data_IF_915911027188
#
_entry.id   IF_915911027188
#
_cell.length_a   1.000
_cell.length_b   1.000
_cell.length_c   1.000
_cell.angle_alpha   90.00
_cell.angle_beta   90.00
_cell.angle_gamma   90.00
#
_symmetry.space_group_name_H-M   'P 1'
#
loop_
_entity.id
_entity.type
_entity.pdbx_description
1 polymer ?
#
# COMPACT_ATOMS: atom_id res chain seq x y z
N UNK A 1 4.03 -9.55 8.83
CA UNK A 1 5.13 -8.39 9.30
C UNK A 1 5.37 -8.16 10.54
N UNK A 2 5.04 -8.54 11.59
CA UNK A 2 5.34 -8.67 13.26
C UNK A 2 6.93 -9.33 12.75
N UNK A 3 6.68 -10.41 12.78
CA UNK A 3 8.51 -11.11 12.32
C UNK A 3 9.40 -10.67 11.37
N UNK A 4 9.24 -10.22 9.89
CA UNK A 4 9.54 -9.61 9.54
C UNK A 4 10.08 -8.07 9.57
N UNK A 5 9.49 -7.20 10.61
CA UNK A 5 9.63 -5.87 10.86
C UNK A 5 10.94 -6.44 12.44
N UNK A 6 10.80 -7.84 12.97
CA UNK A 6 11.63 -8.12 13.85
C UNK A 6 13.54 -8.26 13.48
N UNK A 7 12.99 -9.19 12.13
CA UNK A 7 13.93 -9.65 11.86
C UNK A 7 15.02 -8.81 10.56
N UNK A 8 14.75 -7.59 10.74
CA UNK A 8 15.05 -6.32 9.95
C UNK A 8 14.91 -6.46 8.52
N UNK A 9 13.83 -7.46 8.17
CA UNK A 9 13.83 -7.74 6.32
C UNK A 9 13.17 -6.34 5.82
N UNK A 10 12.10 -5.57 6.68
CA UNK A 10 11.23 -4.54 6.67
C UNK A 10 12.17 -3.50 7.25
N UNK A 11 12.25 -2.42 6.39
CA UNK A 11 12.40 -0.98 7.21
C UNK A 11 11.52 0.09 7.24
N UNK A 12 11.15 0.71 8.21
CA UNK A 12 10.17 1.42 7.80
C UNK A 12 10.41 3.18 8.35
N UNK A 13 10.66 3.81 7.45
CA UNK A 13 11.43 5.18 7.98
C UNK A 13 10.67 6.62 7.51
N UNK A 14 9.11 6.01 7.29
CA UNK A 14 7.95 7.12 8.13
C UNK A 14 7.12 7.02 9.14
N UNK A 15 7.86 8.12 9.72
CA UNK A 15 7.44 8.34 11.53
C UNK A 15 5.75 8.46 11.40
N UNK A 16 5.15 8.39 10.96
CA UNK A 16 3.54 8.22 10.44
C UNK A 16 3.34 7.17 10.17
N UNK A 17 3.96 5.88 9.49
CA UNK A 17 3.44 4.65 9.75
C UNK A 17 3.74 3.98 11.45
N UNK A 18 5.04 4.38 11.60
CA UNK A 18 5.52 4.24 12.82
C UNK A 18 4.45 4.44 13.71
N UNK A 19 3.81 5.46 14.03
CA UNK A 19 2.33 6.05 14.70
C UNK A 19 1.78 5.29 14.86
N UNK A 20 0.90 4.74 13.26
CA UNK A 20 0.01 3.63 13.27
C UNK A 20 0.71 2.54 14.09
N UNK A 21 1.55 1.96 13.51
CA UNK A 21 2.09 1.05 14.35
C UNK A 21 1.59 0.79 15.51
N UNK A 22 2.06 2.12 16.38
CA UNK A 22 2.11 2.02 18.23
C UNK A 22 0.83 2.20 18.34
N UNK A 23 -0.25 2.77 17.56
CA UNK A 23 -1.36 2.69 18.13
C UNK A 23 -2.17 1.44 18.18
N UNK A 24 -1.56 0.33 17.72
CA UNK A 24 -2.75 -0.95 18.10
C UNK A 24 -2.31 -1.71 19.17
N UNK A 25 -3.73 -1.99 19.94
CA UNK A 25 -3.59 -2.48 20.82
C UNK A 25 -4.55 -4.06 20.65
N UNK A 26 -4.05 -4.55 21.35
CA UNK A 26 -4.88 -6.80 21.55
C UNK A 26 -5.66 -6.11 22.76
N UNK A 27 -7.06 -6.78 22.21
CA UNK A 27 -8.14 -6.67 22.94
C UNK A 27 -8.54 -7.89 23.59
N UNK A 28 -9.18 -8.37 24.81
CA UNK A 28 -9.34 -9.35 25.59
C UNK A 28 -10.13 -10.79 25.23
N UNK A 29 -10.28 -10.25 23.50
CA UNK A 29 -10.56 -11.38 22.97
C UNK A 29 -9.64 -11.74 21.45
N UNK A 30 -8.36 -11.48 22.15
CA UNK A 30 -7.56 -11.80 20.98
C UNK A 30 -7.53 -10.65 19.99
N UNK A 31 -8.45 -9.86 19.73
CA UNK A 31 -8.82 -9.08 18.66
C UNK A 31 -7.62 -8.28 18.18
N UNK A 32 -6.66 -7.48 17.71
CA UNK A 32 -6.11 -6.78 16.93
C UNK A 32 -6.44 -5.80 16.08
N UNK A 33 -6.48 -4.56 17.10
CA UNK A 33 -6.77 -2.95 16.29
C UNK A 33 -6.44 -1.86 16.86
N UNK A 34 -6.11 -0.98 15.71
CA UNK A 34 -5.52 0.51 16.10
C UNK A 34 -6.69 0.93 17.16
N UNK A 35 -6.45 1.73 18.16
CA UNK A 35 -6.99 2.35 19.37
C UNK A 35 -8.33 3.07 18.77
N UNK A 36 -9.17 4.05 19.86
CA UNK A 36 -10.09 4.25 19.09
C UNK A 36 -9.78 5.90 18.53
N UNK A 37 -10.13 6.15 17.51
CA UNK A 37 -10.00 7.15 16.77
C UNK A 37 -8.38 7.00 16.00
N UNK A 38 -7.80 6.46 16.13
CA UNK A 38 -6.81 5.93 15.80
C UNK A 38 -7.10 5.51 14.16
N UNK A 39 -5.83 5.92 13.08
CA UNK A 39 -6.02 5.38 11.74
C UNK A 39 -4.85 4.13 11.72
N UNK A 40 -5.27 2.80 10.72
CA UNK A 40 -4.32 2.37 10.34
C UNK A 40 -4.32 2.09 8.86
N UNK A 41 -4.33 2.86 8.11
CA UNK A 41 -4.92 3.01 6.91
C UNK A 41 -3.21 1.92 6.03
N UNK A 42 -1.99 2.93 6.80
CA UNK A 42 -0.71 2.46 6.25
C UNK A 42 -0.42 1.18 6.44
N UNK A 43 -0.51 0.70 7.91
CA UNK A 43 -0.19 -0.41 8.41
C UNK A 43 -1.20 -1.69 7.74
N UNK A 44 -2.11 -1.21 7.56
CA UNK A 44 -2.75 -2.60 6.48
C UNK A 44 -2.22 -2.50 5.33
N UNK A 45 -1.74 -1.66 5.00
CA UNK A 45 -1.60 -1.28 3.18
C UNK A 45 0.02 -2.05 3.62
N UNK A 46 0.68 -1.74 4.09
CA UNK A 46 2.12 -2.53 4.79
C UNK A 46 2.13 -4.17 4.96
N UNK A 47 0.62 -4.66 5.76
CA UNK A 47 0.40 -6.09 6.25
C UNK A 47 0.72 -6.32 4.65
N UNK A 48 -0.38 -6.11 3.62
CA UNK A 48 -0.74 -6.61 2.31
C UNK A 48 0.46 -6.82 1.34
N UNK A 49 1.59 -5.15 1.67
CA UNK A 49 2.95 -5.90 0.76
C UNK A 49 3.29 -6.82 1.50
N UNK A 50 3.45 -7.06 2.56
CA UNK A 50 4.60 -7.77 3.04
C UNK A 50 4.33 -9.47 2.55
N UNK A 51 2.62 -9.54 2.68
CA UNK A 51 2.17 -11.00 2.34
C UNK A 51 2.27 -10.95 1.04
N UNK A 52 2.33 -10.15 0.15
CA UNK A 52 2.58 -10.57 -1.32
C UNK A 52 4.02 -11.02 -1.64
N UNK A 53 4.83 -10.49 -0.40
CA UNK A 53 6.26 -10.59 -0.96
C UNK A 53 6.66 -12.17 -0.24
N UNK A 54 5.63 -12.79 0.28
CA UNK A 54 5.88 -14.18 1.00
C UNK A 54 4.70 -14.88 -0.35
N UNK A 55 4.13 -14.90 -0.95
CA UNK A 55 3.50 -15.71 -2.27
C UNK A 55 4.15 -15.23 -3.33
N UNK A 56 4.80 -14.38 -3.60
CA UNK A 56 5.32 -14.17 -4.81
C UNK A 56 6.34 -13.37 -4.51
N UNK A 57 8.08 -14.02 -4.05
CA UNK A 57 9.09 -13.31 -4.14
C UNK A 57 9.40 -13.02 -5.38
N UNK A 58 9.84 -11.48 -4.88
CA UNK A 58 10.22 -10.75 -5.97
C UNK A 58 11.78 -11.15 -6.61
N UNK A 59 11.48 -11.47 -8.23
CA UNK A 59 12.26 -12.10 -8.91
C UNK A 59 13.52 -11.11 -9.32
N UNK A 60 14.40 -11.05 -8.48
CA UNK A 60 15.48 -10.36 -8.67
C UNK A 60 16.41 -10.75 -9.43
N UNK A 61 16.53 -10.39 -10.89
CA UNK A 61 17.60 -11.10 -11.84
C UNK A 61 18.63 -10.48 -11.70
N UNK A 62 19.38 -11.00 -11.09
CA UNK A 62 20.90 -10.68 -10.54
C UNK A 62 21.68 -10.58 -12.05
N UNK A 63 21.41 -9.67 -12.61
CA UNK A 63 22.32 -9.44 -14.08
C UNK A 63 22.99 -7.73 -13.89
N UNK A 64 24.00 -7.50 -14.23
CA UNK A 64 24.87 -5.99 -13.84
C UNK A 64 25.65 -5.80 -12.41
N UNK A 65 26.56 -6.83 -12.45
CA UNK A 65 27.47 -6.29 -11.78
C UNK A 65 28.39 -4.74 -12.54
N UNK A 66 28.59 -4.89 -13.92
CA UNK A 66 29.25 -3.62 -14.43
C UNK A 66 28.57 -2.81 -15.53
N UNK A 67 27.59 -2.06 -15.05
CA UNK A 67 26.89 -1.40 -15.73
C UNK A 67 26.79 -0.06 -14.90
N UNK A 68 27.25 1.65 -14.93
CA UNK A 68 26.52 2.24 -14.88
C UNK A 68 24.97 2.68 -14.86
N UNK A 69 24.69 3.42 -13.48
CA UNK A 69 23.04 3.53 -13.03
C UNK A 69 22.06 3.64 -13.82
N UNK A 70 21.75 2.84 -14.28
CA UNK A 70 20.42 3.34 -15.71
C UNK A 70 19.24 2.94 -14.41
N UNK A 71 18.30 3.39 -14.13
CA UNK A 71 17.19 2.89 -13.45
C UNK A 71 16.60 2.24 -14.61
N UNK A 72 16.09 0.96 -14.07
CA UNK A 72 14.99 0.62 -15.22
C UNK A 72 13.93 1.35 -14.68
N UNK A 73 13.54 1.73 -16.26
CA UNK A 73 12.00 2.44 -16.66
C UNK A 73 11.62 1.36 -16.83
N UNK A 74 10.34 1.56 -15.28
CA UNK A 74 9.24 0.95 -15.11
C UNK A 74 8.77 1.96 -15.96
N UNK A 75 7.91 1.38 -17.42
CA UNK A 75 7.01 1.67 -18.14
C UNK A 75 5.53 1.90 -17.23
N UNK A 76 6.00 2.93 -16.45
CA UNK A 76 4.65 3.38 -15.40
C UNK A 76 3.67 3.64 -16.74
N UNK A 77 2.83 2.41 -16.78
CA UNK A 77 1.62 2.71 -17.71
C UNK A 77 0.50 3.44 -16.32
N UNK A 78 0.51 5.06 -16.83
CA UNK A 78 0.11 6.00 -15.89
C UNK A 78 -1.53 4.91 -16.01
N UNK A 79 -1.96 5.26 -14.80
CA UNK A 79 -3.86 4.91 -14.93
C UNK A 79 -4.29 5.12 -15.64
N UNK A 80 -4.85 3.83 -16.17
CA UNK A 80 -5.85 3.66 -17.88
C UNK A 80 -6.83 5.28 -17.09
N UNK A 81 -6.61 5.95 -18.50
CA UNK A 81 -6.77 7.57 -18.50
C UNK A 81 -8.45 7.02 -18.34
N UNK A 82 -8.96 7.48 -17.25
CA UNK A 82 -11.09 7.11 -17.10
C UNK A 82 -10.65 8.43 -18.13
N UNK A 83 -11.33 8.26 -19.41
CA UNK A 83 -12.02 9.14 -20.36
C UNK A 83 -12.74 10.07 -19.23
N UNK A 84 -12.99 10.84 -19.86
CA UNK A 84 -14.32 11.61 -19.58
C UNK A 84 -15.55 11.06 -19.66
N UNK A 85 -16.29 10.82 -18.41
CA UNK A 85 -17.40 10.27 -19.37
C UNK A 85 -18.26 11.39 -19.83
N UNK A 86 -18.70 11.26 -20.85
CA UNK A 86 -19.71 12.22 -21.22
C UNK A 86 -21.03 12.47 -20.38
N UNK A 87 -21.18 14.09 -20.75
CA UNK A 87 -21.99 14.19 -19.54
C UNK A 87 -23.50 13.60 -20.08
N UNK A 88 -24.31 12.79 -18.88
CA UNK A 88 -25.64 12.10 -18.97
C UNK A 88 -26.58 13.30 -19.30
N UNK A 89 -27.04 13.80 -20.55
CA UNK A 89 -28.32 14.25 -20.52
C UNK A 89 -29.35 13.56 -19.77
N UNK A 90 -29.95 14.13 -18.84
CA UNK A 90 -30.86 13.52 -17.52
C UNK A 90 -32.01 14.11 -18.92
N UNK A 91 -32.89 13.71 -18.55
CA UNK A 91 -34.73 14.11 -19.10
C UNK A 91 -34.94 14.64 -18.23
N UNK A 92 -35.38 16.03 -18.84
CA UNK A 92 -35.68 17.23 -18.30
C UNK A 92 -36.80 16.93 -17.16
N UNK A 93 -36.86 17.31 -16.14
CA UNK A 93 -37.73 17.34 -14.96
C UNK A 93 -38.23 18.90 -15.62
N UNK A 94 -39.66 18.88 -16.41
CA UNK A 94 -40.16 19.95 -16.24
C UNK A 94 -41.16 20.40 -14.62
N UNK A 95 -40.86 21.20 -14.02
CA UNK A 95 -41.44 21.58 -12.99
C UNK A 95 -42.57 22.69 -13.54
N UNK A 96 -43.56 22.24 -13.60
CA UNK A 96 -44.94 23.56 -13.58
C UNK A 96 -44.85 25.00 -14.46
#
# INVERSE_FOLDING_TARGET
>A
LDMSIRSREVLINSEDTVNELKAFVTKPDGRIEAGSGRKDDRVFSLAIANKMLEVAPPIFSDKHKDSTLTLPTVKYHPFRSIRPVPPVKKPGVIFR
#
